data_IF_933405892849
#
_entry.id   IF_933405892849
#
_cell.length_a   1.000
_cell.length_b   1.000
_cell.length_c   1.000
_cell.angle_alpha   90.00
_cell.angle_beta   90.00
_cell.angle_gamma   90.00
#
_symmetry.space_group_name_H-M   'P 1'
#
loop_
_entity.id
_entity.type
_entity.pdbx_description
1 polymer ?
#
# COMPACT_ATOMS: atom_id res chain seq x y z
N UNK A 1 -5.86 -14.51 22.48
CA UNK A 1 -5.99 -14.62 21.21
C UNK A 1 -7.60 -14.49 21.33
N UNK A 2 -8.15 -14.14 20.51
CA UNK A 2 -9.27 -13.56 19.97
C UNK A 2 -9.81 -13.68 18.39
N UNK A 3 -11.05 -15.05 18.28
CA UNK A 3 -11.40 -15.09 17.10
C UNK A 3 -13.00 -14.81 16.78
N UNK A 4 -13.32 -13.81 15.78
CA UNK A 4 -14.23 -13.36 15.48
C UNK A 4 -14.77 -14.09 14.09
N UNK A 5 -15.78 -14.42 14.21
CA UNK A 5 -16.42 -14.61 12.47
C UNK A 5 -17.93 -13.57 13.06
N UNK A 6 -17.42 -13.00 11.17
CA UNK A 6 -17.80 -11.79 10.94
C UNK A 6 -18.58 -11.90 8.90
N UNK A 7 -19.79 -11.35 8.85
CA UNK A 7 -20.74 -11.38 7.78
C UNK A 7 -20.07 -9.70 6.69
N UNK A 8 -19.65 -9.59 6.10
CA UNK A 8 -19.49 -8.59 5.24
C UNK A 8 -20.41 -8.78 4.30
N UNK A 9 -21.28 -7.26 4.31
CA UNK A 9 -22.10 -6.91 2.91
C UNK A 9 -21.29 -6.70 1.94
N UNK A 10 -21.08 -7.31 0.89
CA UNK A 10 -21.06 -6.95 -0.77
C UNK A 10 -21.58 -5.69 -1.33
N UNK A 11 -21.20 -4.66 -1.08
CA UNK A 11 -21.87 -3.39 -1.75
C UNK A 11 -21.32 -3.50 -3.70
N UNK A 12 -22.33 -3.25 -4.04
CA UNK A 12 -22.23 -3.44 -5.99
C UNK A 12 -20.91 -2.76 -5.98
N UNK A 13 -20.71 -1.80 -5.62
CA UNK A 13 -19.55 -0.86 -6.16
C UNK A 13 -18.29 -1.26 -5.83
N UNK A 14 -17.81 -2.74 -5.20
CA UNK A 14 -17.27 -3.47 -4.58
C UNK A 14 -16.95 -4.59 -6.24
N UNK A 15 -17.99 -4.95 -7.19
CA UNK A 15 -17.68 -5.23 -8.29
C UNK A 15 -17.05 -4.84 -9.07
N UNK A 16 -16.52 -3.64 -8.99
CA UNK A 16 -15.71 -2.84 -10.02
C UNK A 16 -14.40 -2.99 -9.40
N UNK A 17 -13.99 -2.95 -8.60
CA UNK A 17 -12.42 -3.72 -7.58
C UNK A 17 -11.95 -5.37 -8.36
N UNK A 18 -11.33 -5.27 -9.86
CA UNK A 18 -11.27 -6.56 -10.35
C UNK A 18 -9.92 -6.73 -10.44
N UNK A 19 -9.50 -7.72 -10.38
CA UNK A 19 -8.08 -8.42 -10.62
C UNK A 19 -8.34 -9.98 -11.71
N UNK A 20 -8.07 -9.74 -12.73
CA UNK A 20 -8.22 -10.74 -14.02
C UNK A 20 -9.60 -11.22 -14.14
N UNK A 21 -10.39 -10.00 -14.18
CA UNK A 21 -11.96 -10.41 -14.08
C UNK A 21 -12.69 -10.85 -13.22
N UNK A 22 -12.09 -11.18 -12.14
CA UNK A 22 -12.99 -11.48 -10.78
C UNK A 22 -12.79 -10.19 -10.09
N UNK A 23 -14.03 -9.88 -8.98
CA UNK A 23 -14.59 -8.86 -7.62
C UNK A 23 -13.12 -9.48 -6.69
N UNK A 24 -12.15 -8.06 -6.34
CA UNK A 24 -12.13 -8.85 -5.04
C UNK A 24 -11.59 -7.36 -3.89
N UNK A 25 -11.91 -7.88 -2.83
CA UNK A 25 -12.00 -7.40 -2.04
C UNK A 25 -10.75 -6.19 -2.02
N UNK A 26 -10.97 -5.10 -1.57
CA UNK A 26 -10.05 -3.93 -2.17
C UNK A 26 -9.25 -4.14 -0.68
N UNK A 27 -7.85 -3.68 -0.45
CA UNK A 27 -6.67 -3.81 0.59
C UNK A 27 -7.33 -2.67 1.59
N UNK A 28 -7.89 -1.79 1.01
CA UNK A 28 -7.84 -0.56 2.18
C UNK A 28 -9.45 -1.14 2.66
N UNK A 29 -10.20 -1.55 2.25
CA UNK A 29 -11.01 -2.08 2.35
C UNK A 29 -11.09 -3.11 3.83
N UNK A 30 -10.45 -4.29 3.46
CA UNK A 30 -9.62 -5.31 4.57
C UNK A 30 -8.97 -4.57 5.77
N UNK A 31 -8.55 -3.39 5.92
CA UNK A 31 -8.33 -2.43 6.62
C UNK A 31 -8.94 -2.05 7.55
N UNK A 32 -10.01 -1.58 6.80
CA UNK A 32 -11.44 -0.74 7.45
C UNK A 32 -11.89 -1.58 8.41
N UNK A 33 -12.17 -2.99 7.58
CA UNK A 33 -13.17 -3.81 8.28
C UNK A 33 -11.47 -4.49 9.59
N UNK A 34 -10.55 -4.51 9.77
CA UNK A 34 -9.62 -4.68 10.75
C UNK A 34 -9.32 -3.87 11.56
N UNK A 35 -9.36 -3.10 11.17
CA UNK A 35 -9.03 -1.46 12.22
C UNK A 35 -10.79 -1.00 13.23
N UNK A 36 -11.87 -1.73 12.47
CA UNK A 36 -13.04 -1.21 12.98
C UNK A 36 -13.26 -2.47 13.96
N UNK A 37 -12.63 -3.57 13.82
CA UNK A 37 -12.90 -4.79 14.63
C UNK A 37 -12.23 -4.63 15.96
N UNK A 38 -10.69 -4.10 15.91
CA UNK A 38 -10.11 -3.71 17.03
C UNK A 38 -10.61 -2.43 18.06
N UNK A 39 -11.18 -1.24 17.30
CA UNK A 39 -11.83 -0.29 17.92
C UNK A 39 -12.73 -0.68 18.93
N UNK A 40 -13.06 -1.91 18.04
CA UNK A 40 -14.65 -2.22 18.79
C UNK A 40 -14.43 -3.13 19.94
N UNK A 41 -13.39 -4.26 19.90
CA UNK A 41 -13.32 -4.87 21.14
C UNK A 41 -12.01 -4.07 22.45
N UNK A 42 -11.21 -3.16 21.84
CA UNK A 42 -10.30 -2.94 22.53
C UNK A 42 -10.68 -1.67 23.45
N UNK A 43 -11.21 -0.28 22.21
CA UNK A 43 -11.11 0.62 22.06
C UNK A 43 -9.97 1.47 22.18
N UNK A 44 -9.26 0.95 21.44
CA UNK A 44 -7.88 1.49 20.66
C UNK A 44 -7.73 2.47 19.65
N UNK A 45 -7.21 3.13 19.66
CA UNK A 45 -6.71 4.18 18.23
C UNK A 45 -5.88 2.97 17.40
N UNK A 46 -6.68 3.31 16.18
CA UNK A 46 -6.60 2.62 15.32
C UNK A 46 -6.10 3.33 13.87
N UNK A 47 -5.66 4.94 14.24
CA UNK A 47 -5.13 5.81 13.24
C UNK A 47 -3.72 5.46 12.88
N UNK A 48 -3.60 4.73 13.41
CA UNK A 48 -1.81 4.04 12.88
C UNK A 48 -2.08 2.39 12.54
N UNK A 49 -1.75 2.04 11.79
CA UNK A 49 -1.33 0.74 11.31
C UNK A 49 0.17 0.28 11.22
N UNK A 50 0.57 -0.63 11.53
CA UNK A 50 2.51 -1.13 11.57
C UNK A 50 2.11 -2.83 10.44
N UNK A 51 3.48 -2.91 9.96
CA UNK A 51 3.33 -4.23 9.47
C UNK A 51 2.64 -4.80 8.41
N UNK A 52 1.79 -3.81 7.73
CA UNK A 52 0.94 -4.32 6.93
C UNK A 52 0.86 -5.51 5.87
N UNK A 53 0.43 -6.57 5.72
CA UNK A 53 0.73 -7.47 5.08
C UNK A 53 -0.42 -7.60 3.86
N UNK A 54 -0.54 -7.75 2.65
CA UNK A 54 -1.37 -8.36 1.70
C UNK A 54 -0.89 -9.67 1.07
N UNK A 55 -1.58 -10.80 1.98
CA UNK A 55 -0.61 -12.03 1.39
C UNK A 55 -1.20 -12.38 0.41
N UNK A 56 -2.71 -12.37 -0.12
CA UNK A 56 -3.81 -12.81 -0.80
C UNK A 56 -5.05 -12.33 -1.11
N UNK A 57 -5.33 -12.29 -2.36
CA UNK A 57 -6.45 -11.56 -2.82
C UNK A 57 -7.51 -12.47 -2.21
N UNK A 58 -9.03 -11.83 -1.36
CA UNK A 58 -10.70 -12.19 -0.92
C UNK A 58 -11.05 -12.86 -2.44
N UNK A 59 -11.34 -12.78 -2.84
CA UNK A 59 -12.67 -13.52 -3.82
C UNK A 59 -13.91 -12.79 -3.30
N UNK A 60 -14.34 -12.06 -3.87
CA UNK A 60 -15.61 -11.75 -3.46
C UNK A 60 -16.63 -12.65 -4.44
N UNK A 61 -17.71 -13.48 -3.23
CA UNK A 61 -18.60 -14.29 -4.34
C UNK A 61 -19.88 -13.36 -4.60
N UNK A 62 -20.08 -13.89 -5.74
CA UNK A 62 -21.60 -13.55 -6.07
C UNK A 62 -22.67 -13.25 -5.07
N UNK A 63 -22.40 -13.85 -4.01
CA UNK A 63 -23.78 -13.18 -3.20
C UNK A 63 -23.45 -11.78 -2.13
N UNK A 64 -24.60 -11.49 -1.94
CA UNK A 64 -24.50 -10.14 -1.01
C UNK A 64 -23.64 -9.82 0.47
N UNK A 65 -23.03 -11.23 0.58
CA UNK A 65 -22.40 -11.34 1.96
C UNK A 65 -21.23 -12.29 1.25
N UNK A 66 -20.10 -12.18 2.23
CA UNK A 66 -19.29 -13.40 2.52
C UNK A 66 -18.76 -13.56 4.17
N UNK A 67 -18.64 -14.53 4.77
CA UNK A 67 -18.25 -14.79 5.78
C UNK A 67 -16.53 -14.64 5.71
N UNK A 68 -16.33 -14.13 6.88
CA UNK A 68 -14.44 -13.85 7.10
C UNK A 68 -14.27 -14.13 8.52
N UNK A 69 -12.69 -14.50 8.68
CA UNK A 69 -12.74 -14.59 10.21
C UNK A 69 -11.67 -13.28 10.95
N UNK A 70 -11.71 -12.94 11.54
CA UNK A 70 -11.05 -11.85 12.19
C UNK A 70 -10.60 -12.65 13.35
N UNK A 71 -8.96 -12.70 13.51
CA UNK A 71 -8.34 -13.35 14.34
C UNK A 71 -7.46 -12.55 14.81
N UNK A 72 -7.17 -11.85 16.38
CA UNK A 72 -6.08 -11.22 16.55
C UNK A 72 -5.43 -11.55 18.51
N UNK A 73 -4.60 -10.81 18.28
CA UNK A 73 -3.99 -11.10 19.18
C UNK A 73 -2.70 -10.15 19.88
N UNK A 74 -2.52 -10.14 20.90
CA UNK A 74 -2.03 -9.22 21.83
C UNK A 74 -0.05 -9.11 21.48
N UNK A 75 0.48 -8.15 20.54
CA UNK A 75 1.98 -8.92 20.46
C UNK A 75 2.74 -7.49 20.71
N UNK A 76 3.10 -7.57 22.43
CA UNK A 76 3.43 -6.32 23.17
C UNK A 76 2.62 -5.40 23.56
N UNK A 77 2.99 -4.12 22.88
CA UNK A 77 1.48 -2.75 23.57
C UNK A 77 0.44 -3.32 21.97
N UNK A 78 0.93 -3.86 20.85
CA UNK A 78 -0.18 -3.92 19.88
C UNK A 78 -0.99 -5.31 19.60
N UNK A 79 -1.58 -4.88 18.94
CA UNK A 79 -2.74 -5.93 18.33
C UNK A 79 -2.00 -6.26 17.23
N UNK A 80 -1.60 -7.46 16.72
CA UNK A 80 -1.59 -8.25 15.38
C UNK A 80 -3.23 -8.79 15.33
N UNK A 81 -3.99 -8.18 14.13
CA UNK A 81 -4.82 -8.77 13.23
C UNK A 81 -4.67 -9.55 12.11
N UNK A 82 -5.37 -10.54 11.59
CA UNK A 82 -5.66 -11.02 10.64
C UNK A 82 -6.96 -11.16 10.08
N UNK A 83 -7.16 -11.16 8.96
CA UNK A 83 -8.08 -11.36 7.98
C UNK A 83 -8.22 -12.74 7.16
N UNK A 84 -8.82 -13.37 8.00
CA UNK A 84 -8.78 -15.12 6.97
C UNK A 84 -10.34 -15.15 6.42
N UNK A 85 -10.31 -16.37 5.32
CA UNK A 85 -11.67 -16.79 4.93
C UNK A 85 -11.46 -18.14 4.87
N UNK A 86 -12.69 -19.12 4.82
CA UNK A 86 -12.73 -20.48 4.87
C UNK A 86 -12.96 -21.14 3.09
N UNK A 87 -12.29 -22.16 2.69
CA UNK A 87 -11.97 -22.51 1.85
C UNK A 87 -12.26 -24.22 1.66
N UNK A 88 -13.63 -24.99 1.18
CA UNK A 88 -14.09 -25.80 1.16
C UNK A 88 -13.21 -26.86 0.29
N UNK A 89 -12.29 -28.04 0.43
CA UNK A 89 -11.81 -28.92 -0.42
C UNK A 89 -13.17 -29.59 -1.16
N UNK A 90 -12.89 -29.76 -2.90
CA UNK A 90 -13.97 -30.55 -3.50
C UNK A 90 -14.21 -31.59 -2.89
N UNK A 91 -14.43 -32.28 -2.04
CA UNK A 91 -14.86 -33.53 -1.32
C UNK A 91 -15.82 -32.86 -0.01
N UNK A 92 -15.39 -31.50 0.03
CA UNK A 92 -16.35 -31.18 1.50
C UNK A 92 -16.13 -31.75 2.53
N UNK A 93 -15.12 -32.27 2.70
CA UNK A 93 -14.49 -33.09 4.41
C UNK A 93 -13.37 -32.31 5.23
N UNK A 94 -12.88 -31.51 4.41
CA UNK A 94 -12.02 -30.39 4.69
C UNK A 94 -11.93 -28.63 4.48
N UNK A 95 -12.34 -27.98 5.57
CA UNK A 95 -12.06 -27.04 5.06
C UNK A 95 -10.62 -26.33 6.11
N UNK A 96 -9.97 -25.20 4.61
CA UNK A 96 -9.03 -24.56 5.22
C UNK A 96 -8.92 -23.28 5.23
N UNK A 97 -8.30 -22.67 6.17
CA UNK A 97 -8.36 -21.73 6.48
C UNK A 97 -7.36 -20.81 5.65
N UNK A 98 -7.46 -19.54 5.20
CA UNK A 98 -6.74 -18.77 4.34
C UNK A 98 -6.19 -17.04 4.69
N UNK A 99 -5.00 -16.88 5.47
CA UNK A 99 -4.91 -15.53 5.75
C UNK A 99 -4.75 -14.55 4.30
N UNK A 100 -5.76 -13.75 4.16
CA UNK A 100 -5.38 -12.68 3.11
C UNK A 100 -4.73 -11.48 3.39
N UNK A 101 -5.32 -11.00 4.47
CA UNK A 101 -4.11 -9.50 5.43
C UNK A 101 -3.42 -9.89 6.67
N UNK A 102 -2.49 -9.09 7.21
CA UNK A 102 -2.08 -9.05 8.33
C UNK A 102 -1.69 -7.26 8.85
N UNK A 103 -2.37 -6.96 9.76
CA UNK A 103 -1.86 -5.63 10.29
C UNK A 103 -1.87 -5.78 11.94
N UNK A 104 -0.69 -4.97 12.05
CA UNK A 104 -0.57 -4.30 13.50
C UNK A 104 -1.62 -3.08 13.85
N UNK A 105 -2.02 -3.33 14.66
CA UNK A 105 -2.67 -1.63 15.53
C UNK A 105 -2.58 -1.52 16.80
N UNK A 106 -2.20 -0.50 17.33
CA UNK A 106 -1.78 0.11 18.28
C UNK A 106 -1.37 1.29 18.68
N UNK A 107 -0.90 1.42 20.26
CA UNK A 107 -1.11 3.25 20.19
C UNK A 107 -0.10 4.53 19.04
N UNK A 108 0.02 5.05 19.00
CA UNK A 108 0.96 5.94 18.18
C UNK A 108 1.92 6.38 18.87
N UNK A 109 2.73 6.24 18.49
CA UNK A 109 4.35 6.47 19.06
C UNK A 109 4.20 7.65 19.78
N UNK A 110 3.95 8.57 18.57
CA UNK A 110 3.92 10.10 18.52
C UNK A 110 5.27 10.04 17.68
N UNK A 111 5.63 9.07 16.80
CA UNK A 111 7.27 9.53 15.87
C UNK A 111 6.86 11.01 14.86
N UNK A 112 7.74 11.89 15.13
CA UNK A 112 6.90 12.92 14.03
C UNK A 112 6.75 12.71 13.00
N UNK A 113 6.00 13.35 12.15
CA UNK A 113 6.17 13.18 10.40
C UNK A 113 7.27 13.43 9.67
N UNK A 114 8.10 12.56 9.31
CA UNK A 114 9.35 12.69 8.94
C UNK A 114 8.96 13.72 8.17
N UNK A 115 10.15 14.83 7.98
CA UNK A 115 10.00 16.88 7.48
C UNK A 115 9.60 16.45 6.47
N UNK A 116 9.04 17.18 6.07
CA UNK A 116 8.61 17.75 4.50
C UNK A 116 9.39 17.55 3.34
N UNK A 117 10.40 17.37 3.75
CA UNK A 117 11.38 16.42 2.65
C UNK A 117 10.96 15.42 2.21
N UNK A 118 9.87 15.03 1.77
CA UNK A 118 8.91 15.16 1.09
C UNK A 118 9.12 15.01 -0.83
N UNK A 119 10.16 15.04 -1.65
CA UNK A 119 10.60 15.04 -2.77
C UNK A 119 9.51 15.03 -3.24
N UNK A 120 8.69 16.45 -3.48
CA UNK A 120 7.50 16.89 -4.32
C UNK A 120 8.06 16.20 -5.68
N UNK A 121 7.07 15.35 -6.38
CA UNK A 121 7.79 14.46 -7.71
C UNK A 121 8.18 16.31 -8.38
N UNK A 122 9.62 16.36 -8.84
CA UNK A 122 10.08 17.77 -9.02
C UNK A 122 11.25 17.58 -9.00
N UNK A 123 12.04 17.31 -10.46
CA UNK A 123 12.37 17.59 -11.25
C UNK A 123 12.85 16.59 -12.55
N UNK A 124 12.28 16.54 -13.68
CA UNK A 124 12.62 16.18 -14.51
C UNK A 124 11.29 15.93 -15.87
N UNK A 125 11.70 15.21 -16.87
CA UNK A 125 10.45 15.14 -17.83
C UNK A 125 9.07 14.31 -17.59
N UNK A 126 8.24 15.24 -17.16
CA UNK A 126 6.66 14.49 -16.65
C UNK A 126 5.74 13.88 -18.00
N UNK A 127 5.35 12.98 -17.43
CA UNK A 127 4.28 12.49 -18.57
C UNK A 127 3.15 12.68 -17.83
N UNK A 128 2.54 13.76 -18.74
CA UNK A 128 0.75 13.82 -18.06
C UNK A 128 -0.50 12.32 -19.06
N UNK A 129 -0.88 12.22 -17.98
CA UNK A 129 -1.83 10.71 -18.38
C UNK A 129 -3.08 11.12 -17.68
N UNK A 130 -4.55 10.92 -18.88
CA UNK A 130 -4.80 11.23 -18.58
C UNK A 130 -6.19 10.47 -17.85
N UNK A 131 -6.74 10.78 -16.99
CA UNK A 131 -8.00 9.47 -16.21
C UNK A 131 -9.02 8.65 -17.18
N UNK A 132 -9.11 9.19 -18.61
CA UNK A 132 -9.52 8.22 -19.46
C UNK A 132 -8.57 7.33 -19.76
N UNK A 133 -7.20 7.67 -20.25
CA UNK A 133 -5.96 6.73 -20.66
C UNK A 133 -5.92 5.74 -19.82
N UNK A 134 -6.10 6.28 -18.38
CA UNK A 134 -5.51 5.36 -17.14
C UNK A 134 -6.32 3.94 -17.14
N UNK A 135 -7.90 4.31 -16.97
CA UNK A 135 -9.19 3.71 -16.68
C UNK A 135 -9.51 2.76 -17.78
N UNK A 136 -8.85 2.91 -19.26
CA UNK A 136 -9.25 2.55 -20.22
C UNK A 136 -8.28 1.18 -20.32
N UNK A 137 -6.94 1.30 -19.96
CA UNK A 137 -5.75 0.51 -20.59
C UNK A 137 -5.33 -0.05 -19.44
N UNK A 138 -4.29 0.94 -18.45
CA UNK A 138 -3.05 0.76 -17.27
C UNK A 138 -4.19 0.41 -16.01
N UNK A 139 -4.99 0.89 -15.79
CA UNK A 139 -5.63 0.37 -14.23
C UNK A 139 -7.48 0.81 -14.44
N UNK A 140 -8.00 -1.15 -15.23
CA UNK A 140 -8.70 -1.26 -16.10
C UNK A 140 -10.54 -1.47 -14.56
N UNK A 141 -9.89 -0.76 -13.86
CA UNK A 141 -11.32 -0.60 -12.73
C UNK A 141 -12.77 -0.32 -13.08
N UNK A 142 -13.59 -0.39 -12.43
CA UNK A 142 -14.71 -0.06 -12.93
C UNK A 142 -15.24 1.55 -12.06
N UNK A 143 -16.30 1.94 -12.57
CA UNK A 143 -16.62 3.21 -12.06
C UNK A 143 -16.50 3.68 -10.50
N UNK A 144 -17.04 3.00 -9.11
CA UNK A 144 -16.39 3.00 -7.94
C UNK A 144 -15.18 2.97 -7.64
N UNK A 145 -14.18 2.80 -8.23
CA UNK A 145 -12.68 3.16 -8.37
C UNK A 145 -11.77 3.74 -9.27
N UNK A 146 -12.97 4.46 -10.13
CA UNK A 146 -12.13 5.34 -10.78
C UNK A 146 -12.14 6.82 -10.20
N UNK A 147 -11.10 6.94 -9.14
CA UNK A 147 -10.89 7.82 -8.22
C UNK A 147 -9.47 8.72 -8.61
N UNK A 148 -8.73 8.56 -9.69
CA UNK A 148 -8.36 9.59 -9.90
C UNK A 148 -8.78 10.18 -11.09
N UNK A 149 -9.33 11.63 -10.63
CA UNK A 149 -9.76 12.96 -11.54
C UNK A 149 -9.43 13.85 -12.12
N UNK A 150 -7.87 13.89 -11.64
CA UNK A 150 -7.41 15.01 -12.37
C UNK A 150 -5.78 13.89 -13.20
N UNK A 151 -5.44 14.74 -14.49
CA UNK A 151 -4.06 14.47 -14.98
C UNK A 151 -3.12 13.99 -13.84
N UNK A 152 -3.01 12.25 -14.06
CA UNK A 152 -1.46 11.87 -13.20
C UNK A 152 -0.52 12.57 -14.21
N UNK A 153 0.42 12.74 -12.96
CA UNK A 153 1.79 13.32 -13.36
C UNK A 153 2.79 12.40 -12.57
N UNK A 154 3.82 11.75 -13.98
CA UNK A 154 4.45 10.70 -13.58
C UNK A 154 5.84 11.27 -14.05
N UNK A 155 6.66 11.30 -12.55
CA UNK A 155 8.66 11.65 -12.91
C UNK A 155 9.08 10.26 -12.50
N UNK A 156 9.94 10.51 -12.50
CA UNK A 156 11.53 9.27 -11.99
C UNK A 156 10.90 9.17 -10.27
N UNK A 157 11.09 10.21 -9.65
CA UNK A 157 11.06 10.58 -8.52
C UNK A 157 9.49 9.90 -7.62
N UNK A 158 8.55 10.18 -8.70
CA UNK A 158 7.13 9.59 -8.44
C UNK A 158 5.77 9.97 -9.49
N UNK A 159 4.72 9.88 -8.02
CA UNK A 159 3.74 10.43 -9.21
C UNK A 159 2.32 11.12 -8.39
N UNK A 160 1.54 11.99 -9.28
CA UNK A 160 0.72 12.92 -8.41
C UNK A 160 -0.21 12.80 -9.46
N UNK A 161 -1.52 13.33 -8.60
CA UNK A 161 -2.96 13.35 -9.12
C UNK A 161 -3.78 13.55 -7.68
N UNK A 162 -4.81 14.75 -8.60
CA UNK A 162 -6.01 14.71 -7.84
C UNK A 162 -6.88 13.62 -7.69
N UNK A 163 -7.16 13.39 -6.72
CA UNK A 163 -7.85 12.08 -6.44
C UNK A 163 -9.29 12.67 -5.89
N UNK A 164 -10.49 11.70 -5.64
CA UNK A 164 -11.67 11.71 -5.11
C UNK A 164 -12.18 10.60 -4.32
N UNK A 165 -12.90 11.27 -3.09
CA UNK A 165 -13.60 10.27 -2.62
C UNK A 165 -15.13 9.99 -2.86
N UNK A 166 -15.40 9.18 -3.32
CA UNK A 166 -16.68 8.75 -3.92
C UNK A 166 -17.77 8.90 -3.23
N UNK A 167 -18.97 9.27 -3.18
CA UNK A 167 -20.49 9.22 -2.52
C UNK A 167 -20.42 8.11 -2.58
N UNK A 168 -20.02 6.92 -1.96
CA UNK A 168 -20.69 5.55 -1.75
C UNK A 168 -19.92 5.17 -0.32
N UNK A 169 -20.88 4.55 0.24
CA UNK A 169 -21.43 3.84 1.26
C UNK A 169 -20.39 3.09 1.27
N UNK A 170 -18.76 2.91 2.33
CA UNK A 170 -17.82 2.05 1.96
C UNK A 170 -17.91 0.91 3.18
N UNK A 171 -17.20 0.14 3.40
CA UNK A 171 -17.35 -0.67 5.02
C UNK A 171 -17.50 0.25 5.99
N UNK A 172 -18.13 0.09 7.11
CA UNK A 172 -17.94 1.01 8.21
C UNK A 172 -16.98 0.81 9.05
N UNK A 173 -16.20 1.82 9.29
CA UNK A 173 -14.81 1.92 9.63
C UNK A 173 -14.64 2.86 10.28
N UNK A 174 -13.16 3.03 11.13
CA UNK A 174 -12.68 3.75 11.75
C UNK A 174 -11.60 5.22 10.41
N UNK A 175 -11.31 4.45 9.15
CA UNK A 175 -10.64 5.03 8.34
C UNK A 175 -11.16 6.22 7.44
N UNK A 176 -11.61 6.43 7.35
CA UNK A 176 -12.52 7.54 6.98
C UNK A 176 -12.69 7.00 5.38
N UNK A 177 -13.03 7.56 4.21
CA UNK A 177 -13.19 7.51 2.62
C UNK A 177 -12.53 6.26 2.34
N UNK A 178 -12.28 5.08 1.94
CA UNK A 178 -11.09 4.19 0.75
C UNK A 178 -10.78 4.68 -0.46
N UNK A 179 -11.31 5.46 -1.14
CA UNK A 179 -11.50 5.57 -2.00
C UNK A 179 -10.20 6.28 -2.47
N UNK A 180 -9.70 7.72 -1.65
CA UNK A 180 -8.41 8.24 -2.07
C UNK A 180 -7.25 7.74 -1.82
N UNK A 181 -7.25 6.38 -0.82
CA UNK A 181 -6.40 5.72 -0.21
C UNK A 181 -5.92 4.92 -1.90
N UNK A 182 -7.27 3.89 -2.02
CA UNK A 182 -6.47 3.07 -3.54
C UNK A 182 -6.20 3.92 -4.37
N UNK A 183 -6.86 5.10 -4.86
CA UNK A 183 -6.63 5.86 -6.29
C UNK A 183 -4.98 6.10 -5.71
N UNK A 184 -4.48 6.51 -4.67
CA UNK A 184 -2.92 6.00 -4.52
C UNK A 184 -2.27 4.83 -4.76
N UNK A 185 -2.75 4.48 -4.70
CA UNK A 185 -2.07 3.06 -5.49
C UNK A 185 -2.04 2.73 -6.60
N UNK A 186 -3.22 3.25 -7.02
CA UNK A 186 -3.33 2.80 -8.39
C UNK A 186 -2.06 3.93 -9.14
N UNK A 187 -1.66 5.40 -8.58
CA UNK A 187 -0.89 5.92 -8.76
C UNK A 187 0.30 5.44 -8.92
N UNK A 188 0.93 4.55 -8.14
CA UNK A 188 1.99 4.12 -7.29
C UNK A 188 2.35 2.79 -8.64
N UNK A 189 0.80 1.95 -9.01
CA UNK A 189 0.48 1.10 -10.24
C UNK A 189 1.06 1.60 -11.45
N UNK A 190 0.63 2.84 -11.54
CA UNK A 190 1.17 3.55 -13.13
C UNK A 190 2.54 3.69 -13.41
N UNK A 191 3.30 4.64 -12.07
CA UNK A 191 4.61 4.77 -11.94
C UNK A 191 5.34 3.32 -12.16
N UNK A 192 5.05 2.04 -11.55
CA UNK A 192 5.62 1.10 -11.60
C UNK A 192 5.67 0.19 -13.74
N UNK A 193 4.04 0.76 -13.91
CA UNK A 193 4.15 0.48 -15.36
C UNK A 193 5.35 1.39 -16.38
N UNK A 194 5.15 2.73 -16.10
CA UNK A 194 5.90 3.57 -16.78
C UNK A 194 7.74 3.29 -16.61
N UNK A 195 7.93 3.01 -15.29
CA UNK A 195 9.23 2.99 -14.92
C UNK A 195 10.10 1.63 -14.87
N UNK A 196 9.42 0.74 -14.51
CA UNK A 196 9.76 -0.30 -14.29
C UNK A 196 9.27 -1.86 -15.37
N UNK A 197 8.21 -1.03 -16.69
CA UNK A 197 7.76 -2.39 -17.21
C UNK A 197 6.88 -3.37 -16.30
N UNK A 198 6.06 -2.92 -15.19
CA UNK A 198 5.51 -4.29 -14.45
C UNK A 198 4.36 -3.72 -13.99
N UNK A 199 3.06 -4.67 -13.54
CA UNK A 199 1.72 -4.01 -13.17
C UNK A 199 1.82 -4.54 -11.76
N UNK A 200 2.39 -3.62 -10.92
CA UNK A 200 2.48 -3.80 -9.34
C UNK A 200 1.18 -3.57 -8.44
N UNK A 201 1.15 -4.52 -7.49
CA UNK A 201 -0.14 -4.37 -6.58
C UNK A 201 0.28 -4.68 -5.78
N UNK A 202 -0.54 -3.74 -4.50
CA UNK A 202 0.37 -3.44 -2.90
C UNK A 202 0.36 -4.83 -2.36
N UNK A 203 1.14 -5.28 -1.82
CA UNK A 203 1.58 -6.65 -1.30
C UNK A 203 1.84 -6.34 0.04
N UNK A 204 2.02 -4.95 0.41
CA UNK A 204 1.99 -4.73 1.99
C UNK A 204 2.60 -3.62 2.11
N UNK A 205 2.61 -2.84 3.76
CA UNK A 205 3.40 -1.32 3.92
C UNK A 205 3.97 -1.43 5.84
N UNK A 206 4.81 -0.55 5.69
CA UNK A 206 5.63 -0.60 6.84
C UNK A 206 4.93 0.54 7.85
N UNK A 207 4.11 1.56 7.72
CA UNK A 207 3.50 2.03 8.33
C UNK A 207 2.05 3.08 7.36
N UNK A 208 0.86 2.83 8.12
CA UNK A 208 0.22 4.06 7.75
C UNK A 208 -0.57 5.05 8.83
N UNK A 209 -0.59 5.79 8.57
CA UNK A 209 -0.84 6.98 9.63
C UNK A 209 -2.65 7.97 9.13
N UNK A 210 -3.15 7.88 9.81
CA UNK A 210 -4.59 8.93 9.69
C UNK A 210 -4.46 10.27 10.51
N UNK A 211 -3.86 11.00 10.22
CA UNK A 211 -3.90 12.24 10.75
C UNK A 211 -5.34 12.76 11.05
N UNK A 212 -5.93 13.07 9.99
CA UNK A 212 -7.85 13.12 9.49
C UNK A 212 -8.44 12.34 8.59
N UNK A 213 -9.46 12.07 9.08
CA UNK A 213 -10.51 11.36 8.34
C UNK A 213 -10.25 12.29 7.15
N UNK A 214 -10.37 11.65 5.94
CA UNK A 214 -10.65 12.13 4.51
C UNK A 214 -13.10 11.65 4.39
N UNK A 215 -13.59 12.42 3.97
CA UNK A 215 -14.49 12.61 3.95
C UNK A 215 -15.59 12.11 2.79
N UNK A 216 -16.47 11.44 2.41
CA UNK A 216 -16.88 11.12 1.40
C UNK A 216 -17.28 12.62 0.16
N UNK A 217 -16.80 12.33 -0.76
CA UNK A 217 -17.97 13.66 -1.73
C UNK A 217 -16.85 14.56 -1.98
N UNK A 218 -15.10 14.56 -1.35
CA UNK A 218 -14.66 15.58 -1.00
C UNK A 218 -13.34 15.32 -2.15
N UNK A 219 -12.40 16.42 -2.87
CA UNK A 219 -11.61 16.32 -3.29
C UNK A 219 -9.94 16.08 -2.58
N UNK A 220 -8.95 15.36 -3.23
CA UNK A 220 -8.08 15.65 -2.29
C UNK A 220 -6.56 15.49 -3.52
N UNK A 221 -5.34 15.60 -2.90
CA UNK A 221 -3.99 15.55 -3.67
C UNK A 221 -3.33 14.50 -3.23
N UNK A 222 -3.16 13.22 -3.89
CA UNK A 222 -2.87 12.27 -3.60
C UNK A 222 -0.96 12.06 -4.81
N UNK A 223 0.11 12.51 -3.36
CA UNK A 223 1.32 11.88 -4.09
C UNK A 223 2.13 11.12 -3.30
N UNK A 224 2.87 10.46 -4.56
CA UNK A 224 3.43 8.94 -4.11
C UNK A 224 4.54 9.23 -4.50
N UNK A 225 6.00 9.39 -3.93
CA UNK A 225 7.40 8.99 -3.83
C UNK A 225 7.84 7.44 -4.10
N UNK A 226 9.05 7.91 -5.42
CA UNK A 226 9.17 6.35 -5.38
C UNK A 226 10.49 5.91 -4.19
N UNK A 227 10.52 5.27 -3.70
CA UNK A 227 11.93 4.51 -3.55
C UNK A 227 12.97 3.76 -4.51
N UNK A 228 13.63 3.76 -3.27
CA UNK A 228 14.84 2.78 -4.26
C UNK A 228 14.37 1.02 -3.73
N UNK A 229 14.30 0.67 -4.81
CA UNK A 229 13.90 -1.02 -4.92
C UNK A 229 14.62 -1.84 -3.59
N UNK A 230 13.82 -2.57 -3.45
CA UNK A 230 14.22 -3.60 -2.26
C UNK A 230 13.81 -5.27 -2.98
N UNK A 231 15.26 -5.72 -3.21
CA UNK A 231 14.72 -6.87 -4.25
C UNK A 231 14.00 -7.01 -5.39
N UNK A 232 12.75 -7.85 -5.40
CA UNK A 232 11.83 -7.92 -6.05
C UNK A 232 10.63 -6.76 -6.24
N UNK A 233 10.48 -6.01 -4.66
CA UNK A 233 9.64 -5.11 -4.79
C UNK A 233 9.75 -3.51 -4.66
N UNK A 234 8.68 -3.00 -5.67
CA UNK A 234 8.62 -1.50 -5.46
C UNK A 234 8.25 -0.96 -4.65
N UNK A 235 8.89 -0.06 -3.95
CA UNK A 235 9.08 0.12 -2.42
C UNK A 235 8.44 2.08 -3.39
N UNK A 236 7.45 2.43 -2.09
CA UNK A 236 6.76 3.87 -2.50
C UNK A 236 6.65 4.34 -1.00
N UNK A 237 6.51 5.24 -0.35
CA UNK A 237 5.81 6.33 0.55
C UNK A 237 4.61 7.44 -0.20
N UNK A 238 3.68 7.36 0.56
CA UNK A 238 2.32 8.04 -0.10
C UNK A 238 1.85 9.12 0.95
N UNK A 239 1.23 9.93 0.74
CA UNK A 239 0.59 11.37 1.19
C UNK A 239 -0.56 11.49 0.46
N UNK A 240 -1.73 11.89 0.78
CA UNK A 240 -3.31 12.58 0.64
C UNK A 240 -3.56 13.81 1.50
N UNK A 241 -3.54 14.50 0.90
CA UNK A 241 -3.66 16.32 0.81
C UNK A 241 -5.06 16.76 0.80
N UNK A 242 -5.83 17.71 1.95
CA UNK A 242 -6.31 18.76 1.65
C UNK A 242 -6.54 19.66 0.52
N UNK A 243 -6.85 20.31 -0.01
CA UNK A 243 -7.11 21.65 -0.65
C UNK A 243 -6.21 22.80 -0.30
N UNK A 244 -5.79 22.82 0.88
CA UNK A 244 -5.16 23.64 1.72
C UNK A 244 -3.48 22.74 2.55
N UNK A 245 -3.17 21.81 1.25
CA UNK A 245 -1.83 21.12 1.48
C UNK A 245 -2.01 20.43 3.13
N UNK A 246 -2.85 20.89 3.67
CA UNK A 246 -2.79 19.77 5.07
C UNK A 246 -3.10 18.21 4.73
N UNK A 247 -2.16 17.19 5.80
CA UNK A 247 -1.72 16.07 5.64
C UNK A 247 -3.05 15.19 6.20
N UNK A 248 -3.90 14.51 5.49
CA UNK A 248 -4.84 13.47 5.62
C UNK A 248 -4.88 12.28 6.52
N UNK A 249 -3.48 11.81 5.62
CA UNK A 249 -3.04 10.27 5.66
C UNK A 249 -1.84 10.38 4.84
N UNK A 250 -0.71 9.69 5.70
CA UNK A 250 1.01 8.83 5.13
C UNK A 250 0.57 7.62 5.69
N UNK A 251 1.25 7.20 4.26
CA UNK A 251 1.96 5.49 4.68
C UNK A 251 3.36 5.42 4.15
N UNK A 252 4.37 4.88 4.60
CA UNK A 252 5.51 4.79 4.63
C UNK A 252 5.82 3.19 4.09
N UNK A 253 6.60 3.22 3.08
CA UNK A 253 7.18 1.47 2.69
C UNK A 253 6.34 1.13 2.23
N UNK A 254 5.52 1.50 1.30
CA UNK A 254 4.43 0.92 0.24
C UNK A 254 5.53 -0.46 -0.70
N UNK A 255 4.93 -1.42 -0.21
CA UNK A 255 5.49 -2.66 -1.23
C UNK A 255 4.25 -2.91 -2.46
N UNK A 256 5.24 -2.56 -3.50
CA UNK A 256 4.25 -3.26 -4.77
C UNK A 256 4.64 -4.40 -5.80
N UNK A 257 4.13 -5.26 -6.13
CA UNK A 257 4.76 -6.33 -6.78
C UNK A 257 3.74 -6.54 -7.78
N UNK A 258 4.36 -7.52 -8.73
CA UNK A 258 3.58 -8.11 -9.79
C UNK A 258 3.35 -9.69 -9.36
N UNK A 259 2.42 -10.23 -9.04
CA UNK A 259 1.38 -10.70 -8.68
C UNK A 259 0.98 -11.90 -9.56
N UNK A 260 0.69 -11.31 -10.53
CA UNK A 260 0.28 -11.79 -11.89
C UNK A 260 1.34 -13.14 -12.79
N UNK A 261 2.67 -12.52 -12.20
CA UNK A 261 3.49 -13.50 -13.32
C UNK A 261 3.72 -12.84 -14.26
N UNK A 262 3.35 -11.99 -14.73
CA UNK A 262 3.86 -11.28 -16.32
C UNK A 262 2.35 -11.55 -17.19
N UNK A 263 1.16 -11.89 -16.59
CA UNK A 263 0.25 -12.05 -17.31
C UNK A 263 -0.63 -10.71 -17.42
N UNK A 264 -0.64 -9.71 -16.69
CA UNK A 264 -0.51 -8.43 -17.10
C UNK A 264 0.44 -7.67 -17.87
N UNK A 265 0.64 -7.06 -18.35
CA UNK A 265 1.54 -6.25 -19.02
C UNK A 265 0.84 -4.56 -18.74
N UNK A 266 2.09 -3.62 -19.03
CA UNK A 266 1.34 -2.26 -18.87
C UNK A 266 1.47 -2.17 -20.97
N UNK A 267 0.69 -0.92 -21.09
CA UNK A 267 -0.04 -0.34 -22.50
C UNK A 267 1.57 -0.02 -22.93
N UNK A 268 1.60 0.09 -24.35
CA UNK A 268 2.38 0.41 -25.17
C UNK A 268 3.26 1.69 -24.78
N UNK A 269 1.84 2.56 -25.02
CA UNK A 269 2.16 4.19 -24.87
C UNK A 269 2.63 4.38 -23.38
N UNK A 270 2.46 3.91 -22.39
CA UNK A 270 3.05 4.13 -21.00
C UNK A 270 4.15 3.74 -21.29
N UNK A 271 4.85 2.70 -21.66
CA UNK A 271 6.74 2.00 -21.88
C UNK A 271 7.21 2.83 -22.81
N UNK A 272 7.57 4.53 -22.62
CA UNK A 272 8.00 5.24 -23.22
C UNK A 272 9.55 4.83 -22.88
N UNK A 273 10.63 5.16 -24.40
CA UNK A 273 11.72 4.87 -24.28
C UNK A 273 12.92 5.23 -23.19
N UNK A 274 12.84 6.63 -22.66
CA UNK A 274 13.29 6.96 -21.70
C UNK A 274 12.90 6.27 -20.10
N UNK A 275 12.30 5.09 -20.07
CA UNK A 275 12.17 4.14 -19.05
C UNK A 275 13.75 3.33 -19.26
N UNK A 276 13.77 3.12 -20.19
CA UNK A 276 15.03 2.07 -20.02
C UNK A 276 16.38 3.14 -19.86
N UNK A 277 17.06 4.26 -19.99
CA UNK A 277 17.76 5.03 -19.50
C UNK A 277 17.44 5.24 -18.26
N UNK A 278 16.45 5.48 -17.45
CA UNK A 278 16.46 5.70 -16.09
C UNK A 278 16.79 4.41 -14.94
N UNK A 279 16.31 3.24 -15.40
CA UNK A 279 16.76 1.67 -15.60
C UNK A 279 18.41 1.81 -14.95
N UNK A 280 19.19 1.93 -16.26
CA UNK A 280 20.53 2.28 -16.49
C UNK A 280 21.39 3.13 -15.05
N UNK A 281 20.38 3.78 -15.05
CA UNK A 281 21.26 5.47 -13.89
C UNK A 281 21.03 5.15 -12.33
N UNK A 282 19.79 4.02 -12.50
CA UNK A 282 19.82 3.69 -10.51
C UNK A 282 20.56 2.33 -11.01
N UNK A 283 20.81 1.87 -11.49
CA UNK A 283 22.01 0.77 -11.12
C UNK A 283 23.33 1.66 -11.50
N UNK A 284 23.89 2.39 -12.30
CA UNK A 284 24.97 3.20 -11.77
C UNK A 284 25.18 3.64 -11.00
N UNK A 285 24.50 4.32 -9.99
CA UNK A 285 24.41 4.91 -8.55
C UNK A 285 25.34 4.05 -7.76
N UNK A 286 25.08 3.05 -7.85
CA UNK A 286 25.72 1.65 -6.90
C UNK A 286 26.96 1.51 -7.08
N UNK A 287 27.58 2.46 -7.99
CA UNK A 287 29.86 2.41 -7.29
C UNK A 287 30.24 3.48 -6.73
N UNK A 288 29.67 4.27 -6.18
CA UNK A 288 30.41 5.61 -5.38
C UNK A 288 29.48 5.87 -3.68
N UNK A 289 30.03 5.33 -2.92
CA UNK A 289 30.43 6.57 -1.89
C UNK A 289 30.85 5.40 -0.48
N UNK A 290 31.95 5.63 0.51
CA UNK A 290 32.51 4.98 0.78
C UNK A 290 32.18 4.09 2.06
N UNK A 291 32.88 2.64 2.00
CA UNK A 291 33.02 1.79 3.46
C UNK A 291 33.32 3.26 4.65
N UNK A 292 32.73 3.19 5.41
CA UNK A 292 32.83 3.97 6.83
C UNK A 292 33.62 2.71 7.48
N UNK A 293 35.32 2.82 7.69
CA UNK A 293 35.81 1.57 8.32
C UNK A 293 35.95 2.34 10.00
N UNK A 294 34.54 1.73 10.48
CA UNK A 294 34.56 1.72 12.49
C UNK A 294 35.31 0.39 12.95
N UNK A 295 36.91 0.30 12.25
CA UNK A 295 37.88 -0.98 13.17
C UNK A 295 37.90 -0.46 14.33
N UNK A 296 37.72 -0.05 15.20
CA UNK A 296 38.25 0.15 16.70
C UNK A 296 39.27 -0.66 16.72
N UNK A 297 40.19 -0.27 16.78
CA UNK A 297 41.18 -1.15 17.56
C UNK A 297 41.90 -1.51 19.30
N UNK A 298 40.95 -2.21 19.65
CA UNK A 298 41.49 -2.98 21.05
C UNK A 298 42.98 -2.97 21.08
N UNK A 299 43.58 -2.13 21.82
CA UNK A 299 45.05 -2.19 22.52
C UNK A 299 44.82 -2.85 23.67
N UNK A 300 44.69 -4.31 23.89
CA UNK A 300 45.71 -5.06 24.69
C UNK A 300 46.92 -5.04 24.77
N UNK A 301 47.54 -4.16 26.00
CA UNK A 301 48.95 -4.52 26.00
C UNK A 301 48.91 -5.69 26.80
N UNK A 302 49.78 -6.95 26.56
CA UNK A 302 50.43 -7.89 27.16
C UNK A 302 51.54 -7.57 28.02
N UNK A 303 51.24 -7.79 29.34
CA UNK A 303 52.47 -8.20 29.62
C UNK A 303 54.12 -9.21 28.88
N UNK A 304 55.25 -8.18 29.04
CA UNK A 304 56.04 -9.53 28.72
C UNK A 304 57.71 -8.94 29.76
N UNK A 305 57.72 -9.51 30.77
CA UNK A 305 59.14 -10.35 31.42
C UNK A 305 59.84 -10.56 30.36
N UNK A 306 60.98 -10.05 30.44
CA UNK A 306 62.61 -11.02 30.79
C UNK A 306 63.70 -10.07 30.56
N UNK A 307 64.97 -10.01 31.77
CA UNK A 307 66.01 -10.32 31.86
C UNK A 307 66.91 -8.97 31.51
N UNK A 308 67.81 -8.47 32.56
CA UNK A 308 69.04 -7.83 32.63
C UNK A 308 68.75 -7.30 33.93
#
# INVERSE_FOLDING_TARGET
MRTLNRTIAIGLYMADHRFLGRAVLPAVEALQLLAGEVKREWGLDVSQADTVEFLRFLDLPQTPAADVIVEMEWRGERILTRLCSTTGSRSGAMTRKLEQVRAAFGPDEGAPIPPQDFVVPGSGATLSVRPEDIYREAVPFGPAFRNIIGPAHLTADGASARVHAREIESLPGPSGSPFPLDAAFQLACLWGQRFRGLVGFPVGFARRRIFRLTESGRDYQAWVSAGRPEGDDLLFDLRLLDQDGRVMEAMEGLRMKDISRGRLKPPDWLIGEQAVAHLARLEDRGSAFPVSQAGGTFRGQGEDRKLG
#
